data_IF_984665391487
#
_entry.id   IF_984665391487
#
_cell.length_a   1.000
_cell.length_b   1.000
_cell.length_c   1.000
_cell.angle_alpha   90.00
_cell.angle_beta   90.00
_cell.angle_gamma   90.00
#
_symmetry.space_group_name_H-M   'P 1'
#
loop_
_entity.id
_entity.type
_entity.pdbx_description
1 polymer ?
#
# COMPACT_ATOMS: atom_id res chain seq x y z
N UNK A 1 -6.23 -9.94 -17.32
CA UNK A 1 -6.90 -8.29 -17.74
C UNK A 1 -5.97 -7.59 -16.61
N UNK A 2 -6.82 -7.27 -15.57
CA UNK A 2 -6.94 -6.40 -14.59
C UNK A 2 -5.19 -6.09 -14.00
N UNK A 3 -4.42 -6.92 -13.96
CA UNK A 3 -3.07 -6.32 -13.61
C UNK A 3 -2.13 -5.74 -14.37
N UNK A 4 -2.55 -6.07 -16.19
CA UNK A 4 -1.76 -5.29 -16.83
C UNK A 4 -2.61 -3.48 -16.74
N UNK A 5 -3.81 -3.53 -16.74
CA UNK A 5 -4.37 -2.31 -16.37
C UNK A 5 -3.86 -1.18 -15.46
N UNK A 6 -3.68 -2.37 -14.34
CA UNK A 6 -2.96 -1.49 -12.97
C UNK A 6 -2.06 -0.89 -13.56
N UNK A 7 -0.85 -1.42 -14.68
CA UNK A 7 0.31 -0.96 -15.15
C UNK A 7 0.86 -0.07 -15.49
N UNK A 8 -0.21 0.12 -16.45
CA UNK A 8 -0.61 1.40 -17.79
C UNK A 8 -1.21 2.36 -16.55
N UNK A 9 -2.01 2.44 -16.01
CA UNK A 9 -2.80 3.25 -14.70
C UNK A 9 -1.11 3.72 -13.70
N UNK A 10 -0.27 3.28 -13.52
CA UNK A 10 0.70 3.37 -12.60
C UNK A 10 1.70 3.93 -13.58
N UNK A 11 2.12 3.83 -14.46
CA UNK A 11 3.03 4.73 -15.69
C UNK A 11 2.13 5.94 -15.45
N UNK A 12 0.96 5.89 -16.15
CA UNK A 12 0.17 7.75 -16.13
C UNK A 12 0.00 8.27 -15.60
N UNK A 13 -0.29 7.96 -13.90
CA UNK A 13 0.12 8.43 -12.99
C UNK A 13 1.54 9.29 -12.27
N UNK A 14 2.26 8.20 -12.90
CA UNK A 14 3.76 8.49 -12.39
C UNK A 14 4.34 9.66 -13.32
N UNK A 15 4.03 9.56 -15.01
CA UNK A 15 3.96 10.71 -15.55
C UNK A 15 3.78 11.86 -15.54
N UNK A 16 2.47 12.09 -14.86
CA UNK A 16 1.42 13.10 -14.29
C UNK A 16 1.88 14.11 -13.05
N UNK A 17 2.36 12.76 -12.47
CA UNK A 17 3.03 13.31 -10.96
C UNK A 17 5.02 13.88 -11.71
N UNK A 18 5.13 13.69 -13.12
CA UNK A 18 6.69 14.40 -13.08
C UNK A 18 5.98 15.65 -14.06
N UNK A 19 5.45 15.50 -14.83
CA UNK A 19 4.89 16.97 -15.51
C UNK A 19 4.03 17.73 -14.14
N UNK A 20 3.27 17.28 -13.38
CA UNK A 20 3.10 18.16 -12.38
C UNK A 20 2.93 17.22 -10.83
N UNK A 21 3.69 17.89 -10.01
CA UNK A 21 4.14 17.53 -8.43
C UNK A 21 3.01 17.32 -7.65
N UNK A 22 2.70 18.57 -7.70
CA UNK A 22 1.33 19.01 -7.26
C UNK A 22 0.25 18.48 -7.63
N UNK A 23 0.06 17.70 -8.49
CA UNK A 23 -1.19 17.31 -9.05
C UNK A 23 -1.51 15.88 -7.85
N UNK A 24 -2.16 16.04 -6.53
CA UNK A 24 -3.20 15.61 -5.91
C UNK A 24 -3.57 14.52 -6.73
N UNK A 25 -4.37 14.31 -7.58
CA UNK A 25 -5.45 13.61 -8.17
C UNK A 25 -4.80 12.10 -8.40
N UNK A 26 -3.22 12.42 -9.74
CA UNK A 26 -2.02 11.72 -9.61
C UNK A 26 -1.86 10.61 -8.48
N UNK A 27 -1.61 11.24 -7.96
CA UNK A 27 -1.00 10.44 -6.52
C UNK A 27 -2.23 9.85 -6.16
N UNK A 28 -3.07 10.40 -6.18
CA UNK A 28 -4.77 9.45 -5.33
C UNK A 28 -4.82 8.12 -6.32
N UNK A 29 -4.64 8.02 -7.89
CA UNK A 29 -4.48 7.47 -8.95
C UNK A 29 -3.72 6.13 -8.32
N UNK A 30 -2.65 6.37 -8.32
CA UNK A 30 -1.33 5.41 -7.95
C UNK A 30 -1.24 4.96 -6.72
N UNK A 31 -1.94 5.65 -5.47
CA UNK A 31 -1.58 4.78 -4.09
C UNK A 31 -3.15 4.12 -4.48
N UNK A 32 -4.48 3.62 -5.67
CA UNK A 32 -5.50 2.90 -5.65
C UNK A 32 -4.75 1.98 -6.45
N UNK A 33 -4.06 2.16 -7.08
CA UNK A 33 -3.58 0.97 -8.12
C UNK A 33 -2.56 0.03 -7.21
N UNK A 34 -1.85 0.63 -6.12
CA UNK A 34 -1.09 0.03 -5.01
C UNK A 34 -1.37 -0.85 -4.17
N UNK A 35 -2.72 -0.19 -4.26
CA UNK A 35 -4.44 -1.21 -3.09
C UNK A 35 -4.01 -2.42 -3.88
N UNK A 36 -4.44 -1.92 -4.71
CA UNK A 36 -5.17 -3.80 -6.18
C UNK A 36 -4.07 -4.15 -6.44
N UNK A 37 -3.19 -4.09 -6.15
CA UNK A 37 -1.55 -5.05 -6.40
C UNK A 37 -0.83 -5.03 -5.48
N UNK A 38 -1.50 -5.10 -4.16
CA UNK A 38 -0.91 -5.79 -2.92
C UNK A 38 0.16 -5.30 -2.30
N UNK A 39 0.69 -3.65 -3.18
CA UNK A 39 1.70 -2.62 -2.33
C UNK A 39 1.02 -1.71 -1.53
N UNK A 40 0.31 -1.74 -0.39
CA UNK A 40 0.03 -0.47 0.27
C UNK A 40 1.20 0.20 0.59
N UNK A 41 2.11 -0.24 1.61
CA UNK A 41 2.85 0.33 1.52
C UNK A 41 3.67 2.12 0.86
N UNK A 42 3.55 1.54 -0.17
CA UNK A 42 3.97 2.40 -1.31
C UNK A 42 2.42 3.47 -1.68
N UNK A 43 1.32 3.19 -1.47
CA UNK A 43 0.16 4.14 -1.78
C UNK A 43 0.11 4.86 -0.42
N UNK A 44 0.46 4.37 1.08
CA UNK A 44 0.55 5.30 2.29
C UNK A 44 1.95 6.59 1.93
N UNK A 45 2.93 6.11 0.90
CA UNK A 45 3.72 7.13 1.07
C UNK A 45 3.09 8.13 -0.35
N UNK A 46 2.04 7.85 -1.39
CA UNK A 46 1.23 8.54 -2.35
C UNK A 46 0.57 9.75 -1.16
N UNK A 47 -0.32 8.27 -0.30
CA UNK A 47 -1.46 9.41 0.49
C UNK A 47 -0.52 10.35 1.41
N UNK A 48 0.57 10.20 1.40
CA UNK A 48 1.10 11.70 3.07
C UNK A 48 1.88 12.60 1.94
N UNK A 49 2.05 12.30 0.37
CA UNK A 49 1.82 13.64 -0.32
C UNK A 49 0.91 14.19 -0.44
N UNK A 50 -0.51 13.48 -0.67
CA UNK A 50 -1.35 14.45 -0.99
C UNK A 50 -1.71 15.12 0.69
N UNK A 51 -1.84 14.58 1.34
CA UNK A 51 -2.30 15.20 2.62
C UNK A 51 -0.87 16.28 2.94
N UNK A 52 0.36 16.22 2.18
CA UNK A 52 0.92 17.43 2.57
C UNK A 52 0.60 18.34 1.61
N UNK A 53 -0.19 18.27 0.18
CA UNK A 53 -0.53 19.61 -0.65
C UNK A 53 -1.94 19.53 -0.12
N UNK A 54 -2.88 19.11 0.39
CA UNK A 54 -4.50 19.01 0.74
C UNK A 54 -4.32 18.24 2.70
N UNK A 55 -3.74 19.42 3.55
CA UNK A 55 -3.67 18.77 4.90
C UNK A 55 -5.39 18.54 5.08
N UNK A 56 -6.18 19.41 4.78
CA UNK A 56 -7.94 19.14 4.75
C UNK A 56 -8.64 18.01 4.00
N UNK A 57 -7.66 17.00 3.13
CA UNK A 57 -8.47 16.04 2.56
C UNK A 57 -8.71 14.70 3.60
N UNK A 58 -9.78 15.15 3.79
CA UNK A 58 -10.27 14.10 4.81
C UNK A 58 -10.54 12.28 4.58
N UNK A 59 -11.18 12.66 3.45
CA UNK A 59 -11.08 10.97 2.57
C UNK A 59 -10.00 10.92 2.63
N UNK A 60 -8.63 11.85 2.00
CA UNK A 60 -7.33 10.72 1.98
C UNK A 60 -6.85 10.30 3.26
N UNK A 61 -7.18 11.00 4.31
CA UNK A 61 -6.73 10.81 5.72
C UNK A 61 -7.33 9.26 6.09
N UNK A 62 -8.39 9.83 6.10
CA UNK A 62 -9.11 7.94 6.26
C UNK A 62 -8.88 6.73 5.35
N UNK A 63 -8.44 7.04 3.98
CA UNK A 63 -7.91 6.24 3.28
C UNK A 63 -6.61 5.70 4.13
N UNK A 64 -5.49 7.04 3.86
CA UNK A 64 -4.37 6.51 4.75
C UNK A 64 -4.39 5.44 5.90
N UNK A 65 -5.07 5.56 7.16
CA UNK A 65 -5.44 5.14 8.01
C UNK A 65 -6.28 3.61 7.95
N UNK A 66 -6.75 3.23 6.93
CA UNK A 66 -7.22 2.14 6.40
C UNK A 66 -6.08 1.44 6.07
N UNK A 67 -5.50 1.75 5.13
CA UNK A 67 -4.31 1.20 4.48
C UNK A 67 -3.39 1.00 4.96
N UNK A 68 -3.04 1.72 6.66
CA UNK A 68 -2.26 1.60 7.36
C UNK A 68 -2.65 0.32 8.34
N UNK A 69 -3.80 0.03 8.63
CA UNK A 69 -4.20 -1.19 9.33
C UNK A 69 -4.40 -2.12 8.54
N UNK A 70 -4.35 -2.07 7.15
CA UNK A 70 -4.37 -3.33 6.14
C UNK A 70 -2.64 -3.66 6.51
N UNK A 71 -2.06 -2.86 6.07
CA UNK A 71 -0.14 -3.04 6.55
C UNK A 71 -0.02 -3.84 7.53
N UNK A 72 -0.45 -3.43 8.30
CA UNK A 72 -0.26 -3.91 10.09
C UNK A 72 -1.22 -5.88 10.12
N UNK A 73 -2.20 -5.61 9.53
CA UNK A 73 -2.96 -7.04 9.25
C UNK A 73 -1.97 -7.67 8.48
N UNK A 74 -1.34 -7.56 7.30
CA UNK A 74 -0.39 -8.29 6.69
C UNK A 74 0.65 -8.72 6.80
N UNK A 75 1.52 -7.72 8.26
CA UNK A 75 2.51 -7.97 9.05
C UNK A 75 2.63 -8.83 9.89
N UNK A 76 1.35 -8.75 10.07
CA UNK A 76 0.72 -9.58 11.69
C UNK A 76 0.06 -11.01 10.99
N UNK A 77 -0.04 -11.65 10.14
CA UNK A 77 -0.28 -12.37 9.37
C UNK A 77 0.76 -13.01 8.52
N UNK A 78 1.52 -12.45 7.84
CA UNK A 78 3.40 -13.13 7.91
C UNK A 78 3.79 -13.51 9.07
N UNK A 79 3.99 -12.94 10.34
CA UNK A 79 4.31 -12.70 11.63
C UNK A 79 4.11 -14.73 11.99
N UNK A 80 2.53 -14.73 12.03
CA UNK A 80 2.23 -15.90 12.47
C UNK A 80 2.63 -17.29 11.17
N UNK A 81 2.65 -17.01 10.27
CA UNK A 81 2.98 -18.21 8.97
C UNK A 81 4.43 -18.27 9.33
N UNK A 82 5.14 -17.41 9.69
CA UNK A 82 6.59 -17.87 10.17
C UNK A 82 6.77 -18.74 11.20
N UNK A 83 5.85 -18.76 12.37
CA UNK A 83 5.64 -19.20 13.53
C UNK A 83 5.52 -20.72 12.96
N UNK A 84 5.15 -20.72 11.45
CA UNK A 84 3.85 -22.37 11.56
C UNK A 84 5.05 -23.33 11.18
N UNK A 85 6.63 -22.76 11.05
CA UNK A 85 7.33 -24.23 10.79
C UNK A 85 8.27 -24.65 12.00
N UNK A 86 7.85 -24.54 13.19
CA UNK A 86 8.37 -24.81 13.95
C UNK A 86 7.70 -26.48 14.54
N UNK A 87 7.65 -27.29 13.81
CA UNK A 87 6.48 -28.74 14.36
C UNK A 87 7.49 -28.84 16.15
N UNK A 88 6.38 -28.56 16.87
CA UNK A 88 6.93 -29.04 18.33
C UNK A 88 7.06 -29.87 18.64
N UNK A 89 6.80 -31.11 18.01
CA UNK A 89 7.06 -32.79 18.45
C UNK A 89 8.52 -33.55 17.48
N UNK A 90 9.24 -32.22 17.20
CA UNK A 90 10.78 -32.40 17.27
C UNK A 90 11.64 -31.58 18.77
N UNK A 91 11.08 -31.86 20.09
CA UNK A 91 12.11 -32.37 20.59
C UNK A 91 11.81 -33.17 21.27
N UNK A 92 12.34 -34.04 20.43
CA UNK A 92 12.91 -35.58 21.17
C UNK A 92 14.08 -35.11 21.32
N UNK A 93 14.14 -35.68 22.63
CA UNK A 93 14.85 -36.62 23.52
C UNK A 93 16.56 -36.33 23.39
N UNK A 94 16.73 -35.12 24.50
CA UNK A 94 18.35 -35.34 25.04
C UNK A 94 18.35 -35.18 26.50
#
# INVERSE_FOLDING_TARGET
>A
MKLEEYGYALTDASQAIALDPKYAKAYFRRATCYMQIMKPQMAVADFKKILALEPHNETVRSQMVATQKLIRKIEFEKAIEVEGEKDPVVRCRE
#
